data_IF_095912492211
#
_entry.id   IF_095912492211
#
_cell.length_a   1.000
_cell.length_b   1.000
_cell.length_c   1.000
_cell.angle_alpha   90.00
_cell.angle_beta   90.00
_cell.angle_gamma   90.00
#
_symmetry.space_group_name_H-M   'P 1'
#
loop_
_entity.id
_entity.type
_entity.pdbx_description
1 polymer ?
#
# COMPACT_ATOMS: atom_id res chain seq x y z
N UNK A 1 14.23 14.85 1.96
CA UNK A 1 12.85 14.26 2.01
C UNK A 1 13.83 12.84 0.75
N UNK A 2 14.10 11.91 1.70
CA UNK A 2 15.13 11.05 0.86
C UNK A 2 14.13 9.66 0.90
N UNK A 3 13.14 9.77 1.45
CA UNK A 3 12.28 8.32 1.71
C UNK A 3 11.71 8.22 -0.14
N UNK A 4 11.96 7.33 -0.61
CA UNK A 4 11.56 7.10 -2.48
C UNK A 4 9.90 7.06 -2.01
N UNK A 5 9.09 6.86 -1.07
CA UNK A 5 7.69 6.45 -0.73
C UNK A 5 6.85 7.63 -0.37
N UNK A 6 7.70 8.34 0.48
CA UNK A 6 6.63 9.16 1.14
C UNK A 6 5.80 10.47 0.38
N UNK A 7 6.97 10.98 -0.80
CA UNK A 7 6.00 11.68 -1.54
C UNK A 7 4.75 11.38 -2.23
N UNK A 8 4.54 10.31 -2.50
CA UNK A 8 3.44 9.23 -3.02
C UNK A 8 3.10 8.62 -2.39
N UNK A 9 2.60 8.31 -0.82
CA UNK A 9 2.12 8.59 0.58
C UNK A 9 1.50 10.00 0.35
N UNK A 10 2.02 10.58 0.64
CA UNK A 10 1.67 12.34 0.54
C UNK A 10 0.78 12.86 -0.17
N UNK A 11 0.45 12.50 -1.78
CA UNK A 11 -0.47 12.74 -2.74
C UNK A 11 -1.79 11.73 -2.35
N UNK A 12 -1.51 10.30 -2.00
CA UNK A 12 -2.12 9.41 -1.66
C UNK A 12 -3.25 9.87 -0.70
N UNK A 13 -2.69 10.40 0.70
CA UNK A 13 -3.10 11.09 1.67
C UNK A 13 -3.88 12.22 1.27
N UNK A 14 -3.29 13.20 0.74
CA UNK A 14 -4.23 14.44 -0.18
C UNK A 14 -5.22 13.71 -0.66
N UNK A 15 -5.91 12.93 -1.85
CA UNK A 15 -6.40 12.27 -2.32
C UNK A 15 -7.68 11.64 -1.22
N UNK A 16 -7.35 11.03 -0.36
CA UNK A 16 -8.21 10.93 0.68
C UNK A 16 -9.24 12.11 1.21
N UNK A 17 -8.65 13.02 1.30
CA UNK A 17 -9.24 14.04 1.68
C UNK A 17 -10.03 14.82 1.06
N UNK A 18 -10.00 14.87 -0.37
CA UNK A 18 -10.62 14.77 -1.53
C UNK A 18 -11.79 14.13 -1.61
N UNK A 19 -11.24 13.38 -1.47
CA UNK A 19 -12.84 11.99 -1.76
C UNK A 19 -13.60 11.74 -0.46
N UNK A 20 -13.37 12.96 1.00
CA UNK A 20 -13.85 12.72 2.26
C UNK A 20 -14.59 14.06 2.13
N UNK A 21 -13.94 15.20 1.49
CA UNK A 21 -14.95 16.40 1.08
C UNK A 21 -15.16 16.93 -0.10
N UNK A 22 -14.16 17.13 -1.39
CA UNK A 22 -14.45 17.44 -2.38
C UNK A 22 -13.16 17.30 -3.57
N UNK A 23 -13.34 16.97 -4.70
CA UNK A 23 -11.94 17.58 -5.21
C UNK A 23 -11.50 18.90 -5.50
N UNK A 24 -12.90 19.63 -5.71
CA UNK A 24 -12.73 21.50 -5.61
C UNK A 24 -11.44 21.91 -4.37
N UNK A 25 -12.45 21.12 -3.35
CA UNK A 25 -11.92 21.63 -1.88
C UNK A 25 -10.31 21.37 -1.70
N UNK A 26 -9.87 19.96 -1.83
CA UNK A 26 -8.65 19.23 -2.45
C UNK A 26 -7.56 20.00 -3.32
N UNK A 27 -8.41 20.28 -4.03
CA UNK A 27 -7.63 21.13 -5.50
C UNK A 27 -6.99 22.87 -5.42
N UNK A 28 -7.88 23.30 -4.49
CA UNK A 28 -7.88 24.94 -3.78
C UNK A 28 -6.69 24.76 -2.80
N UNK A 29 -6.76 23.78 -2.09
CA UNK A 29 -6.24 23.45 -0.41
C UNK A 29 -4.51 23.08 -0.82
N UNK A 30 -4.50 22.21 -1.70
CA UNK A 30 -3.41 21.34 -2.27
C UNK A 30 -2.99 21.17 -3.77
N UNK A 31 -3.70 21.66 -4.28
CA UNK A 31 -3.72 21.26 -6.16
C UNK A 31 -1.90 21.80 -6.47
N UNK A 32 -1.74 22.53 -5.75
CA UNK A 32 -0.11 23.65 -6.43
C UNK A 32 0.76 22.05 -5.59
N UNK A 33 0.74 21.78 -4.60
CA UNK A 33 1.56 20.65 -3.64
C UNK A 33 1.43 19.50 -4.73
N UNK A 34 0.36 18.86 -4.83
CA UNK A 34 0.18 17.43 -5.67
C UNK A 34 1.33 17.91 -7.06
N UNK A 35 0.72 18.70 -7.61
CA UNK A 35 1.46 19.06 -8.96
C UNK A 35 3.01 19.47 -9.23
N UNK A 36 3.41 20.22 -7.95
CA UNK A 36 4.85 20.22 -7.47
C UNK A 36 5.62 18.54 -7.14
N UNK A 37 5.08 18.21 -6.36
CA UNK A 37 5.28 16.57 -6.28
C UNK A 37 5.29 16.15 -7.28
N UNK A 38 4.69 15.55 -8.30
CA UNK A 38 4.54 14.89 -9.66
C UNK A 38 5.32 15.57 -10.71
N UNK A 39 6.04 16.71 -10.76
CA UNK A 39 6.92 17.71 -11.63
C UNK A 39 7.98 17.37 -10.74
N UNK A 40 8.08 17.44 -9.62
CA UNK A 40 9.81 17.00 -9.36
C UNK A 40 9.67 15.76 -9.42
N UNK A 41 9.12 14.50 -9.31
CA UNK A 41 9.57 13.25 -9.55
C UNK A 41 9.76 13.07 -11.37
N UNK A 42 8.81 13.61 -12.07
CA UNK A 42 9.09 13.56 -13.60
C UNK A 42 10.39 14.61 -14.31
N UNK A 43 10.77 15.42 -13.50
CA UNK A 43 12.08 16.13 -13.36
C UNK A 43 13.66 15.58 -13.02
N UNK A 44 13.52 14.43 -12.57
CA UNK A 44 14.33 13.53 -12.32
C UNK A 44 14.96 14.14 -10.96
N UNK A 45 14.56 15.01 -9.78
CA UNK A 45 14.85 15.74 -8.87
C UNK A 45 15.35 14.75 -7.66
N UNK A 46 14.22 13.80 -7.47
CA UNK A 46 14.61 13.15 -6.10
C UNK A 46 15.72 11.90 -6.13
N UNK A 47 16.18 12.09 -5.42
CA UNK A 47 17.60 11.23 -5.15
C UNK A 47 18.26 9.85 -5.37
N UNK A 48 17.09 9.64 -4.68
CA UNK A 48 17.03 7.99 -4.79
C UNK A 48 15.58 7.13 -5.48
N UNK A 49 14.83 7.90 -6.27
CA UNK A 49 13.68 7.65 -7.00
C UNK A 49 14.34 8.06 -9.00
N UNK A 50 13.88 7.13 -9.35
CA UNK A 50 14.58 7.48 -10.50
C UNK A 50 13.02 7.26 -11.72
N UNK A 51 12.94 8.05 -12.77
CA UNK A 51 11.60 7.77 -13.73
C UNK A 51 12.43 6.86 -14.63
N UNK A 52 11.99 5.45 -15.29
CA UNK A 52 12.55 4.99 -16.06
C UNK A 52 11.97 5.06 -17.49
N UNK A 53 12.43 5.11 -18.52
CA UNK A 53 11.99 5.40 -19.92
C UNK A 53 10.81 4.49 -20.28
N UNK A 54 10.28 3.34 -19.87
CA UNK A 54 8.63 2.80 -20.13
C UNK A 54 8.30 3.54 -18.73
N UNK A 55 8.15 4.50 -18.22
CA UNK A 55 7.21 5.38 -16.96
C UNK A 55 7.69 5.31 -15.46
N UNK A 56 8.03 3.57 -15.54
CA UNK A 56 7.85 3.01 -14.05
C UNK A 56 8.91 3.66 -13.18
N UNK A 57 8.92 3.77 -12.39
CA UNK A 57 10.18 4.23 -10.98
C UNK A 57 10.81 3.04 -10.63
N UNK A 58 11.76 3.30 -10.51
CA UNK A 58 13.16 2.44 -10.49
C UNK A 58 13.72 3.50 -8.90
N UNK A 59 14.02 2.01 -7.96
CA UNK A 59 14.80 2.80 -7.39
C UNK A 59 16.26 1.81 -6.77
N UNK A 60 16.70 1.96 -5.96
CA UNK A 60 18.37 1.68 -5.47
C UNK A 60 18.12 1.15 -3.82
N UNK A 61 17.67 0.23 -3.97
CA UNK A 61 17.16 -0.54 -2.60
C UNK A 61 18.10 -1.78 -1.72
N UNK A 62 19.72 -1.99 -2.49
CA UNK A 62 20.64 -2.83 -1.71
C UNK A 62 21.66 -1.93 -0.84
N UNK A 63 21.73 -1.25 -0.72
CA UNK A 63 22.44 -0.14 0.19
C UNK A 63 21.77 0.28 0.97
N UNK A 64 20.45 1.10 0.75
CA UNK A 64 19.58 1.71 1.78
C UNK A 64 18.53 1.03 1.51
N UNK A 65 17.78 1.14 2.72
CA UNK A 65 15.97 0.67 2.20
C UNK A 65 15.24 1.83 1.46
N UNK A 66 14.70 1.36 0.50
CA UNK A 66 13.90 2.37 -0.05
C UNK A 66 12.29 2.60 -0.20
N UNK A 67 12.09 1.54 0.52
CA UNK A 67 10.33 1.39 0.97
C UNK A 67 10.29 1.35 2.55
N UNK A 68 9.01 0.99 3.11
CA UNK A 68 8.19 0.74 4.27
C UNK A 68 8.73 -0.12 5.20
N UNK A 69 9.40 -1.30 3.88
CA UNK A 69 9.89 -2.58 4.57
C UNK A 69 11.39 -1.93 5.00
N UNK A 70 11.90 -1.63 5.72
CA UNK A 70 13.00 -0.86 5.93
C UNK A 70 14.29 -1.31 7.38
N UNK A 71 13.65 -2.51 7.93
CA UNK A 71 14.73 -3.44 8.90
C UNK A 71 16.09 -3.45 8.58
N UNK A 72 17.10 -2.68 8.68
CA UNK A 72 18.55 -3.08 8.68
C UNK A 72 19.56 -3.93 9.94
N UNK A 73 20.32 -4.71 9.03
CA UNK A 73 21.45 -5.26 9.75
C UNK A 73 22.50 -4.79 9.49
N UNK A 74 23.44 -4.24 10.47
CA UNK A 74 25.07 -3.72 10.07
C UNK A 74 24.93 -2.88 8.86
N UNK A 75 24.06 -1.86 9.10
CA UNK A 75 23.62 -0.84 8.01
C UNK A 75 23.06 -1.20 6.38
N UNK A 76 22.83 -2.78 6.35
CA UNK A 76 22.30 -2.77 5.24
C UNK A 76 20.94 -3.49 5.30
N UNK A 77 19.61 -3.00 4.25
CA UNK A 77 18.69 -3.59 4.12
C UNK A 77 18.62 -5.27 4.39
N UNK A 78 17.50 -5.68 5.28
CA UNK A 78 17.35 -6.93 5.41
C UNK A 78 16.64 -7.81 4.46
N UNK A 79 15.57 -6.98 4.08
CA UNK A 79 14.75 -6.71 3.11
C UNK A 79 14.68 -6.31 1.74
N UNK A 80 16.23 -6.21 1.36
CA UNK A 80 16.66 -5.40 -0.31
C UNK A 80 15.01 -5.07 -0.98
N UNK A 81 14.85 -4.44 -1.57
CA UNK A 81 13.79 -4.31 -2.44
C UNK A 81 14.07 -3.17 -3.64
N UNK A 82 14.49 -3.32 -3.92
CA UNK A 82 15.71 -2.41 -6.01
C UNK A 82 14.73 -2.88 -6.96
N UNK A 83 14.90 -1.85 -7.97
CA UNK A 83 14.87 -2.36 -8.91
C UNK A 83 12.91 -1.40 -9.36
N UNK A 84 12.25 -2.28 -10.23
CA UNK A 84 10.86 -1.53 -9.84
C UNK A 84 10.15 -2.19 -8.90
N UNK A 85 9.45 -1.46 -7.60
CA UNK A 85 8.62 -1.83 -6.54
C UNK A 85 7.25 -1.58 -6.71
N UNK A 86 6.44 -2.73 -6.94
CA UNK A 86 4.78 -3.06 -6.98
C UNK A 86 3.96 -1.77 -6.58
N UNK A 87 4.62 -1.20 -5.07
CA UNK A 87 3.47 -0.46 -4.46
C UNK A 87 3.75 1.17 -4.81
N UNK A 88 5.23 1.00 -4.92
CA UNK A 88 5.76 2.60 -5.12
C UNK A 88 5.24 2.71 -6.88
N UNK A 89 5.07 1.96 -7.81
CA UNK A 89 4.54 1.83 -9.20
C UNK A 89 3.07 2.16 -8.90
N UNK A 90 2.22 1.34 -8.16
CA UNK A 90 0.90 1.25 -8.56
C UNK A 90 0.38 2.78 -7.93
N UNK A 91 1.16 3.65 -6.56
CA UNK A 91 1.18 5.01 -5.95
C UNK A 91 1.29 5.91 -6.97
N UNK A 92 2.31 5.92 -7.96
CA UNK A 92 2.73 6.10 -9.11
C UNK A 92 1.54 6.55 -10.15
N UNK A 93 1.22 5.79 -10.40
CA UNK A 93 -0.12 5.56 -11.93
C UNK A 93 -1.54 6.14 -10.78
N UNK A 94 -1.33 5.66 -10.02
CA UNK A 94 -3.09 6.53 -9.03
C UNK A 94 -2.01 8.20 -8.91
N UNK A 95 -0.75 8.33 -8.56
CA UNK A 95 -0.80 9.99 -8.93
C UNK A 95 -0.50 10.79 -10.06
N UNK A 96 -0.39 10.20 -11.04
CA UNK A 96 -0.26 11.05 -12.38
C UNK A 96 -1.91 11.03 -12.67
N UNK A 97 -2.62 9.94 -12.41
CA UNK A 97 -4.20 10.30 -12.52
C UNK A 97 -4.83 11.17 -11.64
N UNK A 98 -4.58 11.31 -10.18
CA UNK A 98 -4.82 12.48 -9.86
C UNK A 98 -4.44 13.73 -9.66
N UNK A 99 -3.25 13.75 -10.62
CA UNK A 99 -2.75 15.26 -11.21
C UNK A 99 -3.60 15.35 -12.36
N UNK A 100 -3.59 14.27 -13.60
CA UNK A 100 -4.26 14.74 -14.32
C UNK A 100 -5.96 15.66 -13.98
N UNK A 101 -6.80 14.81 -12.78
CA UNK A 101 -7.99 15.52 -12.35
C UNK A 101 -7.22 16.72 -11.78
N UNK A 102 -6.61 17.63 -10.90
CA UNK A 102 -6.14 18.28 -10.33
C UNK A 102 -5.69 19.73 -11.74
N UNK A 103 -5.17 19.44 -12.36
CA UNK A 103 -4.96 19.63 -14.35
C UNK A 103 -6.68 20.29 -14.40
N UNK A 104 -7.12 18.72 -14.98
CA UNK A 104 -9.04 19.00 -15.53
C UNK A 104 -9.56 20.50 -14.79
N UNK A 105 -9.81 20.25 -13.45
CA UNK A 105 -10.49 21.04 -12.40
C UNK A 105 -9.80 22.41 -12.59
N UNK A 106 -8.74 22.56 -12.80
CA UNK A 106 -8.17 23.88 -12.51
C UNK A 106 -8.47 24.79 -14.56
N UNK A 107 -9.03 24.06 -14.94
CA UNK A 107 -9.39 23.98 -16.31
C UNK A 107 -8.48 24.25 -17.13
N UNK A 108 -7.22 23.36 -17.16
CA UNK A 108 -5.68 22.83 -17.80
C UNK A 108 -6.50 21.74 -18.74
N UNK A 109 -6.86 21.81 -19.31
CA UNK A 109 -7.22 20.21 -20.49
C UNK A 109 -6.06 19.73 -21.22
N UNK A 110 -5.10 20.63 -21.44
CA UNK A 110 -3.57 19.99 -22.24
C UNK A 110 -3.00 19.11 -21.37
N UNK A 111 -2.32 19.95 -19.98
CA UNK A 111 -1.50 19.09 -18.99
C UNK A 111 -2.82 18.21 -18.43
N UNK A 112 -3.64 17.90 -18.40
CA UNK A 112 -4.32 17.24 -17.68
C UNK A 112 -4.26 15.66 -18.33
N UNK A 113 -4.52 16.03 -20.20
CA UNK A 113 -4.60 15.04 -21.14
C UNK A 113 -2.53 14.20 -21.44
N UNK A 114 -1.77 14.98 -21.01
CA UNK A 114 -0.92 14.55 -21.40
C UNK A 114 -0.51 13.75 -19.82
N UNK A 115 -0.76 14.00 -18.81
CA UNK A 115 -0.40 13.33 -17.34
C UNK A 115 -1.38 12.00 -17.54
N UNK A 116 -2.77 12.21 -18.19
CA UNK A 116 -3.57 11.09 -18.50
C UNK A 116 -2.90 9.90 -19.69
N UNK A 117 -2.51 10.15 -20.62
CA UNK A 117 -2.13 9.72 -21.31
C UNK A 117 -0.61 8.82 -21.02
N UNK A 118 0.34 9.69 -20.07
CA UNK A 118 1.78 8.88 -19.45
C UNK A 118 1.10 7.99 -18.51
N UNK A 119 -0.21 8.44 -17.69
CA UNK A 119 -0.48 6.93 -16.78
C UNK A 119 -1.16 5.22 -17.46
N UNK A 120 -1.68 5.99 -18.65
CA UNK A 120 -2.26 5.10 -19.20
C UNK A 120 -1.32 4.00 -19.52
N UNK A 121 -0.28 4.83 -20.40
CA UNK A 121 0.94 4.17 -20.87
C UNK A 121 1.59 3.12 -19.80
N UNK A 122 2.19 3.75 -18.83
CA UNK A 122 2.77 3.42 -17.72
C UNK A 122 1.82 2.18 -16.97
N UNK A 123 0.37 2.47 -17.03
CA UNK A 123 -0.75 1.46 -16.66
C UNK A 123 -0.56 -0.33 -17.71
N UNK A 124 -0.13 -0.33 -18.55
CA UNK A 124 0.47 -1.51 -19.57
C UNK A 124 2.16 -2.01 -19.18
N UNK A 125 2.64 -0.48 -18.65
CA UNK A 125 4.25 -1.59 -18.43
C UNK A 125 4.14 -2.22 -17.03
N UNK A 126 3.28 -1.62 -16.45
CA UNK A 126 2.84 -2.08 -15.06
C UNK A 126 2.95 -3.32 -14.66
N UNK A 127 1.26 -4.09 -15.71
CA UNK A 127 1.07 -5.00 -15.74
C UNK A 127 2.09 -5.63 -16.49
N UNK A 128 2.84 -5.79 -17.72
CA UNK A 128 3.80 -6.34 -18.56
C UNK A 128 4.87 -6.99 -17.29
N UNK A 129 5.68 -5.59 -16.41
CA UNK A 129 6.35 -5.90 -15.30
C UNK A 129 5.88 -6.79 -14.23
N UNK A 130 5.12 -6.19 -13.85
CA UNK A 130 4.71 -7.45 -12.48
C UNK A 130 3.94 -8.21 -12.35
N UNK A 131 3.07 -8.92 -13.49
CA UNK A 131 1.90 -9.59 -13.42
C UNK A 131 2.70 -11.09 -13.64
N UNK A 132 2.77 -12.29 -12.60
CA UNK A 132 3.06 -13.68 -13.19
C UNK A 132 2.14 -14.12 -13.56
N UNK A 133 0.64 -14.60 -14.22
CA UNK A 133 -0.24 -14.91 -14.40
C UNK A 133 -1.24 -15.24 -13.58
N UNK A 134 -1.14 -15.13 -12.45
CA UNK A 134 -1.31 -15.81 -11.14
C UNK A 134 -1.62 -14.43 -10.18
N UNK A 135 -0.86 -13.78 -9.72
CA UNK A 135 -0.32 -12.43 -8.69
C UNK A 135 0.80 -11.53 -9.17
N UNK A 136 0.75 -10.56 -8.80
CA UNK A 136 1.86 -9.83 -8.58
C UNK A 136 3.45 -9.90 -8.07
N UNK A 137 4.54 -10.24 -8.96
CA UNK A 137 5.67 -9.50 -8.76
C UNK A 137 5.56 -8.46 -6.98
N UNK A 138 6.39 -8.81 -6.22
CA UNK A 138 6.83 -7.81 -4.98
C UNK A 138 7.84 -6.32 -5.29
N UNK A 139 8.74 -7.19 -6.14
CA UNK A 139 9.77 -6.28 -6.97
C UNK A 139 10.34 -7.00 -8.46
N UNK A 140 10.90 -6.05 -9.17
CA UNK A 140 11.61 -6.39 -10.33
C UNK A 140 12.47 -5.80 -10.36
N UNK A 141 13.79 -6.06 -10.67
CA UNK A 141 15.18 -5.58 -10.69
C UNK A 141 15.95 -6.60 -11.89
N UNK A 142 15.80 -6.26 -13.60
CA UNK A 142 16.40 -6.51 -14.42
C UNK A 142 15.46 -8.02 -15.13
N UNK A 143 16.40 -9.51 -14.59
CA UNK A 143 15.90 -10.24 -14.81
C UNK A 143 15.52 -10.83 -13.36
N UNK A 144 15.88 -10.34 -12.49
CA UNK A 144 15.51 -11.17 -11.17
C UNK A 144 13.82 -10.78 -11.03
N UNK A 145 13.08 -11.09 -11.09
CA UNK A 145 11.89 -11.70 -10.39
C UNK A 145 11.47 -11.63 -9.51
N UNK A 146 10.61 -10.97 -7.81
CA UNK A 146 10.64 -11.24 -7.13
C UNK A 146 9.07 -11.98 -6.58
N UNK A 147 9.13 -13.44 -6.10
CA UNK A 147 8.09 -13.91 -6.40
C UNK A 147 7.47 -14.19 -5.08
N UNK A 148 7.91 -13.60 -3.75
CA UNK A 148 7.38 -13.53 -2.56
C UNK A 148 6.13 -13.17 -2.64
N UNK A 149 5.38 -13.59 -2.09
CA UNK A 149 3.99 -13.38 -1.74
C UNK A 149 3.71 -12.43 -0.74
N UNK A 150 3.69 -11.11 -0.73
CA UNK A 150 3.71 -10.27 0.54
C UNK A 150 2.67 -9.12 0.37
N UNK A 151 2.09 -8.48 1.02
CA UNK A 151 0.71 -7.43 1.27
C UNK A 151 1.00 -6.37 0.38
N UNK A 152 2.09 -6.34 -0.30
CA UNK A 152 2.48 -4.58 -1.17
C UNK A 152 1.56 -4.41 -2.34
N UNK A 153 1.21 -5.93 -3.23
CA UNK A 153 0.46 -5.68 -4.28
C UNK A 153 -1.07 -5.63 -4.00
N UNK A 154 -1.33 -5.51 -2.68
CA UNK A 154 -2.79 -5.05 -2.35
C UNK A 154 -2.92 -3.42 -2.59
N UNK A 155 -2.25 -3.00 -2.99
CA UNK A 155 -1.85 -1.28 -2.84
C UNK A 155 -2.80 -1.13 -4.57
N UNK A 156 -1.81 -1.55 -5.25
CA UNK A 156 -1.93 -1.68 -6.58
C UNK A 156 -3.58 -2.14 -6.96
N UNK A 157 -4.19 -2.97 -6.18
CA UNK A 157 -5.66 -3.27 -6.18
C UNK A 157 -6.58 -2.27 -5.26
N UNK A 158 -5.95 -1.78 -4.23
CA UNK A 158 -6.53 -0.84 -3.56
C UNK A 158 -7.47 0.63 -3.94
N UNK A 159 -5.85 1.50 -4.42
CA UNK A 159 -6.01 2.69 -4.62
C UNK A 159 -6.95 2.93 -5.81
N UNK A 160 -7.89 4.47 -5.81
CA UNK A 160 -8.77 5.18 -6.47
C UNK A 160 -8.75 4.78 -7.98
N UNK A 161 -7.45 5.26 -8.60
CA UNK A 161 -6.90 4.38 -9.85
C UNK A 161 -5.77 3.24 -9.95
N UNK A 162 -6.54 2.04 -10.43
CA UNK A 162 -5.68 0.96 -10.56
C UNK A 162 -4.98 0.34 -11.73
N UNK A 163 -3.77 0.01 -11.82
CA UNK A 163 -3.10 -0.18 -13.41
C UNK A 163 -3.61 -2.05 -13.59
N UNK A 164 -4.77 -2.40 -12.46
CA UNK A 164 -5.04 -3.92 -12.91
C UNK A 164 -6.13 -3.65 -12.99
N UNK A 165 -6.95 -4.44 -14.30
CA UNK A 165 -7.93 -4.99 -14.56
C UNK A 165 -8.97 -5.84 -13.21
N UNK A 166 -10.58 -5.88 -13.67
CA UNK A 166 -11.02 -6.52 -12.23
C UNK A 166 -10.32 -7.94 -12.15
N UNK A 167 -9.86 -8.87 -12.85
CA UNK A 167 -9.91 -10.16 -12.46
C UNK A 167 -8.05 -9.99 -11.97
N UNK A 168 -7.59 -9.30 -12.48
CA UNK A 168 -5.65 -9.37 -11.69
C UNK A 168 -6.46 -8.48 -10.19
N UNK A 169 -7.67 -7.48 -10.27
CA UNK A 169 -7.63 -7.43 -8.82
C UNK A 169 -8.07 -8.43 -8.26
N UNK A 170 -8.99 -9.66 -8.44
CA UNK A 170 -9.46 -10.81 -7.47
C UNK A 170 -8.25 -11.09 -7.28
N UNK A 171 -7.78 -12.00 -8.21
CA UNK A 171 -6.95 -12.64 -8.16
C UNK A 171 -5.53 -11.95 -7.10
N UNK A 172 -5.16 -10.73 -7.08
CA UNK A 172 -4.35 -10.05 -5.93
C UNK A 172 -5.20 -10.16 -4.71
N UNK A 173 -6.67 -9.57 -4.45
CA UNK A 173 -7.22 -10.06 -3.16
C UNK A 173 -6.86 -11.74 -2.88
N UNK A 174 -7.82 -12.51 -3.79
CA UNK A 174 -7.81 -14.18 -3.65
C UNK A 174 -6.14 -14.53 -3.00
N UNK A 175 -5.16 -14.53 -3.65
CA UNK A 175 -4.02 -14.52 -2.86
C UNK A 175 -3.45 -13.68 -1.40
N UNK A 176 -3.84 -12.84 -1.08
CA UNK A 176 -3.65 -12.05 0.14
C UNK A 176 -4.32 -12.87 1.06
N UNK A 177 -5.43 -13.03 0.65
CA UNK A 177 -6.94 -13.55 1.96
C UNK A 177 -6.41 -15.00 1.85
N UNK A 178 -5.59 -15.81 1.16
CA UNK A 178 -5.00 -17.34 1.03
C UNK A 178 -4.00 -17.26 1.80
N UNK A 179 -3.08 -16.49 1.82
CA UNK A 179 -2.00 -16.62 2.19
C UNK A 179 -1.58 -15.93 3.24
N UNK A 180 -2.05 -14.30 3.38
CA UNK A 180 -1.06 -13.77 4.56
C UNK A 180 -2.86 -12.82 5.24
N UNK A 181 -3.76 -13.59 4.53
CA UNK A 181 -4.83 -12.59 5.84
C UNK A 181 -4.94 -13.43 7.53
N UNK A 182 -5.03 -12.37 8.11
CA UNK A 182 -5.20 -13.35 9.43
C UNK A 182 -6.17 -12.32 10.39
N UNK A 183 -6.67 -12.48 11.84
CA UNK A 183 -7.59 -11.35 12.50
C UNK A 183 -7.06 -9.71 12.21
N UNK A 184 -5.40 -10.36 12.34
CA UNK A 184 -4.69 -8.44 12.58
C UNK A 184 -4.32 -7.89 11.58
N UNK A 185 -4.88 -8.15 10.40
CA UNK A 185 -4.36 -7.98 8.82
C UNK A 185 -3.15 -8.45 8.61
N UNK A 186 -2.93 -8.54 7.18
CA UNK A 186 -1.89 -9.06 6.55
C UNK A 186 -1.11 -9.27 7.15
N UNK A 187 -0.36 -10.64 6.77
CA UNK A 187 1.02 -10.54 7.27
C UNK A 187 1.89 -10.50 6.08
N UNK A 188 3.27 -9.66 6.48
CA UNK A 188 4.13 -9.07 5.76
C UNK A 188 5.23 -10.44 4.80
N UNK A 189 5.02 -11.36 4.88
CA UNK A 189 5.60 -11.92 4.25
C UNK A 189 4.69 -13.43 3.87
N UNK A 190 4.58 -14.38 2.88
CA UNK A 190 3.42 -15.79 3.00
C UNK A 190 4.08 -16.73 3.78
N UNK A 191 3.77 -17.42 4.78
CA UNK A 191 4.11 -18.36 5.49
C UNK A 191 4.73 -19.59 4.61
N UNK A 192 4.60 -19.53 3.55
CA UNK A 192 5.10 -20.89 2.15
C UNK A 192 6.35 -20.05 1.81
N UNK A 193 6.95 -19.45 2.65
CA UNK A 193 8.20 -18.79 2.13
C UNK A 193 9.22 -19.38 2.89
N UNK A 194 10.13 -20.09 2.86
CA UNK A 194 11.37 -20.57 3.23
C UNK A 194 12.26 -19.31 4.60
N UNK A 195 11.56 -17.90 4.32
CA UNK A 195 12.08 -16.84 5.23
C UNK A 195 11.22 -16.24 6.06
N UNK A 196 9.97 -16.88 6.10
CA UNK A 196 8.84 -16.58 6.97
C UNK A 196 9.49 -16.91 8.64
N UNK A 197 9.54 -15.70 9.44
CA UNK A 197 9.78 -15.50 10.71
C UNK A 197 8.73 -14.73 11.62
N UNK A 198 7.40 -15.61 11.62
CA UNK A 198 6.24 -15.32 12.79
C UNK A 198 6.35 -14.05 13.26
N UNK A 199 7.20 -14.68 14.37
CA UNK A 199 7.15 -14.64 15.82
C UNK A 199 8.19 -12.94 16.54
N UNK A 200 7.24 -11.68 16.29
CA UNK A 200 8.71 -10.82 16.79
C UNK A 200 9.18 -10.82 18.17
N UNK A 201 9.96 -11.32 18.58
CA UNK A 201 10.47 -11.51 19.55
C UNK A 201 12.40 -11.94 19.73
N UNK A 202 12.58 -11.52 20.97
CA UNK A 202 14.31 -11.79 20.72
C UNK A 202 14.78 -10.33 21.47
N UNK A 203 16.03 -10.74 20.75
CA UNK A 203 16.84 -9.18 20.50
C UNK A 203 16.75 -8.55 19.54
N UNK A 204 17.32 -7.21 19.85
CA UNK A 204 17.66 -6.64 18.51
C UNK A 204 17.73 -6.99 17.21
N UNK A 205 18.53 -7.65 16.83
CA UNK A 205 18.94 -8.45 15.41
C UNK A 205 18.05 -9.84 15.42
N UNK A 206 17.38 -9.90 15.90
CA UNK A 206 16.64 -11.43 15.67
C UNK A 206 14.81 -10.17 15.62
N UNK A 207 14.87 -9.40 16.45
CA UNK A 207 13.46 -8.58 16.11
C UNK A 207 14.12 -8.23 14.55
N UNK A 208 15.18 -7.48 14.27
CA UNK A 208 14.78 -6.87 12.92
C UNK A 208 14.96 -7.33 11.60
N UNK A 209 15.16 -8.83 12.08
CA UNK A 209 15.18 -9.96 10.52
C UNK A 209 13.77 -10.54 10.64
N UNK A 210 12.52 -10.52 11.59
CA UNK A 210 11.83 -11.11 11.62
C UNK A 210 10.79 -9.79 11.26
N UNK A 211 10.96 -8.29 11.37
CA UNK A 211 10.19 -7.11 11.31
C UNK A 211 9.52 -7.49 10.21
N UNK A 212 9.76 -7.24 9.06
CA UNK A 212 9.23 -7.57 7.80
C UNK A 212 8.87 -8.92 7.12
N UNK A 213 9.44 -10.01 7.94
CA UNK A 213 9.58 -10.98 7.64
C UNK A 213 8.33 -12.57 8.10
N UNK A 214 7.35 -11.74 8.06
CA UNK A 214 6.51 -12.68 8.58
C UNK A 214 5.00 -12.05 9.97
N UNK A 215 5.56 -10.95 10.60
CA UNK A 215 4.92 -10.25 11.19
C UNK A 215 3.72 -9.69 10.47
N UNK A 216 2.25 -9.65 11.53
CA UNK A 216 1.36 -9.07 11.08
C UNK A 216 1.05 -7.46 10.97
N UNK A 217 1.18 -6.54 9.80
CA UNK A 217 0.84 -5.09 9.76
C UNK A 217 -0.96 -5.14 10.08
N UNK A 218 -1.48 -3.86 10.55
CA UNK A 218 -2.82 -3.91 10.88
C UNK A 218 -3.33 -3.03 9.83
N UNK A 219 -2.65 -1.85 9.40
CA UNK A 219 -2.90 -1.34 8.67
C UNK A 219 -3.25 -1.30 7.27
N UNK A 220 -2.96 -2.50 6.55
CA UNK A 220 -2.91 -3.35 5.08
C UNK A 220 -4.05 -3.69 5.51
N UNK A 221 -5.28 -3.59 6.12
CA UNK A 221 -6.42 -4.00 6.72
C UNK A 221 -7.23 -2.84 5.77
N UNK A 222 -6.73 -1.73 5.48
CA UNK A 222 -7.54 -0.71 4.99
C UNK A 222 -7.25 -0.82 3.54
N UNK A 223 -6.42 -1.12 2.88
CA UNK A 223 -6.59 -1.26 1.57
C UNK A 223 -6.79 -3.01 1.17
N UNK A 224 -6.89 -3.93 2.13
CA UNK A 224 -7.92 -4.94 1.69
C UNK A 224 -8.90 -4.76 2.26
N UNK A 225 -9.84 -4.19 2.80
CA UNK A 225 -11.04 -3.86 2.50
C UNK A 225 -11.48 -3.34 1.92
N UNK A 226 -10.95 -2.13 1.14
CA UNK A 226 -10.95 -1.13 -0.18
C UNK A 226 -11.36 -2.42 -1.21
N UNK A 227 -10.33 -2.98 -1.65
CA UNK A 227 -10.11 -4.27 -2.33
C UNK A 227 -11.10 -5.36 -2.17
N UNK A 228 -11.64 -5.66 -1.17
CA UNK A 228 -12.64 -6.10 -1.53
C UNK A 228 -13.91 -5.75 -1.11
N UNK A 229 -14.46 -4.57 -0.95
CA UNK A 229 -15.69 -4.35 -1.05
C UNK A 229 -15.48 -3.80 -2.30
N UNK A 230 -14.55 -3.46 -3.10
CA UNK A 230 -14.45 -2.99 -4.62
C UNK A 230 -15.05 -4.43 -5.27
N UNK A 231 -14.78 -5.81 -4.99
CA UNK A 231 -14.68 -6.94 -5.77
C UNK A 231 -16.20 -7.63 -5.40
N UNK A 232 -16.50 -7.57 -3.98
CA UNK A 232 -17.24 -8.36 -3.44
C UNK A 232 -19.02 -7.13 -2.98
N UNK A 233 -18.87 -6.27 -3.45
CA UNK A 233 -19.67 -4.67 -3.00
C UNK A 233 -20.23 -5.28 -1.23
N UNK A 234 -21.57 -5.21 -1.34
CA UNK A 234 -22.52 -5.34 -0.48
C UNK A 234 -22.05 -5.99 0.12
N UNK A 235 -22.11 -7.57 -0.54
CA UNK A 235 -22.19 -8.75 0.11
C UNK A 235 -20.71 -9.16 1.11
N UNK A 236 -19.50 -8.07 0.83
CA UNK A 236 -18.42 -8.20 1.93
C UNK A 236 -18.28 -7.65 3.43
N UNK A 237 -19.46 -6.94 3.39
CA UNK A 237 -19.60 -6.10 4.81
C UNK A 237 -19.42 -7.34 5.85
N UNK A 238 -20.37 -8.16 6.11
CA UNK A 238 -20.30 -9.15 7.24
C UNK A 238 -18.63 -9.78 7.93
N UNK A 239 -18.12 -10.11 6.25
CA UNK A 239 -16.66 -10.33 6.34
C UNK A 239 -15.75 -9.49 7.21
N UNK A 240 -15.89 -8.11 6.62
CA UNK A 240 -14.71 -7.32 7.09
C UNK A 240 -15.43 -6.63 8.46
N UNK A 241 -16.83 -7.06 9.00
CA UNK A 241 -16.73 -6.22 10.27
C UNK A 241 -16.21 -7.45 11.15
N UNK A 242 -16.58 -8.63 10.81
CA UNK A 242 -15.85 -10.10 11.72
C UNK A 242 -14.57 -9.81 12.02
N UNK A 243 -13.72 -9.16 10.50
CA UNK A 243 -12.28 -9.12 10.83
C UNK A 243 -12.03 -7.58 11.79
N UNK A 244 -12.49 -6.51 11.79
CA UNK A 244 -12.32 -5.53 12.52
C UNK A 244 -13.00 -5.69 14.13
N UNK A 245 -14.03 -6.44 14.42
CA UNK A 245 -14.13 -7.10 15.91
C UNK A 245 -13.29 -7.21 16.13
N UNK A 246 -12.70 -8.53 15.88
CA UNK A 246 -11.41 -9.80 16.28
C UNK A 246 -10.41 -8.52 16.89
N UNK A 247 -10.35 -7.20 16.63
CA UNK A 247 -9.25 -6.21 16.65
C UNK A 247 -9.77 -5.73 18.05
N UNK A 248 -10.86 -5.55 19.06
CA UNK A 248 -11.86 -5.24 20.00
C UNK A 248 -10.68 -5.12 21.04
N UNK A 249 -10.87 -6.78 21.19
CA UNK A 249 -9.65 -7.37 22.29
C UNK A 249 -8.57 -6.92 22.59
N UNK A 250 -7.89 -6.53 21.45
CA UNK A 250 -6.46 -5.92 21.59
C UNK A 250 -6.65 -4.33 22.09
N UNK A 251 -7.60 -3.63 22.27
CA UNK A 251 -7.58 -2.25 23.09
C UNK A 251 -7.36 -2.24 24.12
N UNK A 252 -7.84 -3.49 24.85
CA UNK A 252 -7.14 -3.23 26.37
C UNK A 252 -6.11 -3.94 26.64
N UNK A 253 -5.42 -4.68 25.56
CA UNK A 253 -3.93 -4.78 25.81
C UNK A 253 -2.92 -3.94 25.42
N UNK A 254 -1.64 -3.48 26.15
CA UNK A 254 -0.27 -2.96 26.45
C UNK A 254 -0.70 -1.82 26.67
N UNK A 255 -1.71 -0.78 25.38
CA UNK A 255 -2.04 0.62 25.29
C UNK A 255 -3.24 0.74 25.85
N UNK A 256 -4.33 1.34 26.20
CA UNK A 256 -5.30 1.28 26.60
C UNK A 256 -6.01 2.56 25.01
N UNK A 257 -7.05 1.63 24.08
CA UNK A 257 -7.68 2.72 23.39
C UNK A 257 -6.59 2.66 21.92
N UNK A 258 -5.98 1.77 21.94
CA UNK A 258 -4.84 1.78 20.90
C UNK A 258 -4.70 0.38 20.08
N UNK A 259 -3.93 0.67 19.30
CA UNK A 259 -3.72 -0.91 19.05
C UNK A 259 -1.70 -0.77 18.29
N UNK A 260 -1.32 -1.78 18.77
CA UNK A 260 0.45 -1.96 18.85
C UNK A 260 0.36 -2.11 17.11
N UNK A 261 2.19 -1.75 16.81
CA UNK A 261 2.34 -1.50 15.87
C UNK A 261 2.43 -2.85 14.53
N UNK A 262 2.61 -3.79 15.27
CA UNK A 262 2.82 -5.08 14.47
C UNK A 262 2.13 -6.40 15.61
N UNK A 263 1.74 -7.50 15.46
CA UNK A 263 1.68 -8.68 15.49
C UNK A 263 2.50 -9.56 14.96
N UNK A 264 2.42 -10.99 16.04
CA UNK A 264 3.00 -11.93 15.45
C UNK A 264 2.91 -12.44 14.39
N UNK A 265 2.77 -13.18 13.12
CA UNK A 265 2.45 -13.89 12.35
C UNK A 265 1.31 -15.13 11.88
N UNK A 266 1.91 -15.73 13.76
CA UNK A 266 0.78 -17.01 13.64
C UNK A 266 0.05 -16.89 15.22
N UNK A 267 -0.86 -17.67 15.70
CA UNK A 267 -1.25 -17.33 16.78
C UNK A 267 -0.77 -17.67 18.07
N UNK A 268 -0.95 -16.87 19.14
CA UNK A 268 -2.21 -16.15 19.51
C UNK A 268 -2.09 -14.87 18.41
N UNK A 269 -0.84 -14.25 17.55
CA UNK A 269 -0.99 -13.02 17.45
C UNK A 269 -0.69 -11.73 18.28
N UNK A 270 -0.02 -12.07 19.22
CA UNK A 270 0.71 -10.87 20.33
C UNK A 270 0.92 -9.62 19.89
N UNK A 271 0.40 -8.63 20.20
CA UNK A 271 0.91 -7.32 19.52
C UNK A 271 2.43 -7.05 20.15
N UNK A 272 3.26 -6.17 19.23
CA UNK A 272 4.69 -6.03 19.60
C UNK A 272 4.91 -4.61 19.22
N UNK A 273 6.41 -4.10 19.39
CA UNK A 273 6.32 -2.81 18.74
C UNK A 273 5.97 -1.52 19.54
N UNK A 274 5.63 -0.53 19.03
CA UNK A 274 5.25 0.60 19.37
C UNK A 274 3.90 0.47 20.04
N UNK A 275 3.64 0.66 21.19
CA UNK A 275 2.28 -0.05 22.22
C UNK A 275 1.52 0.93 21.29
N UNK A 276 0.99 2.06 20.72
CA UNK A 276 0.02 2.66 20.03
C UNK A 276 0.59 3.08 18.38
N UNK A 277 0.42 2.91 17.63
CA UNK A 277 0.73 3.24 16.60
C UNK A 277 -0.50 3.78 15.40
N UNK A 278 0.48 5.12 15.09
CA UNK A 278 -0.71 6.07 13.99
C UNK A 278 -1.38 5.23 12.80
N UNK A 279 -0.87 4.44 11.88
CA UNK A 279 -1.18 4.13 11.00
C UNK A 279 -2.00 3.16 10.81
N UNK A 280 -1.89 1.79 12.36
CA UNK A 280 -2.95 1.08 12.70
C UNK A 280 -4.18 1.52 12.82
N UNK A 281 -4.10 2.61 13.79
CA UNK A 281 -5.04 3.25 14.21
C UNK A 281 -5.96 3.85 13.39
N UNK A 282 -4.98 5.08 12.03
CA UNK A 282 -6.20 5.09 11.58
C UNK A 282 -6.64 4.55 10.57
N UNK A 283 -5.93 4.08 9.81
CA UNK A 283 -6.82 2.59 8.52
C UNK A 283 -7.39 1.86 9.33
N UNK A 284 -7.84 0.83 10.50
CA UNK A 284 -8.77 0.94 10.96
C UNK A 284 -9.99 1.66 11.18
N UNK A 285 -9.85 2.97 11.30
CA UNK A 285 -10.86 3.98 11.65
C UNK A 285 -11.67 3.88 9.99
N UNK A 286 -10.57 4.35 9.14
CA UNK A 286 -11.06 3.93 7.67
C UNK A 286 -11.94 2.90 7.22
N UNK A 287 -11.51 1.97 7.74
CA UNK A 287 -12.44 0.79 7.06
C UNK A 287 -13.63 0.65 8.33
N UNK A 288 -13.42 1.61 9.13
CA UNK A 288 -15.05 1.65 10.42
C UNK A 288 -15.97 1.96 8.97
N UNK A 289 -15.11 3.26 8.96
CA UNK A 289 -16.31 4.42 7.32
C UNK A 289 -16.50 3.79 6.19
N UNK A 290 -15.62 2.94 5.90
CA UNK A 290 -15.67 2.18 4.98
C UNK A 290 -17.45 1.51 4.97
N UNK A 291 -17.21 0.69 6.22
CA UNK A 291 -18.41 -0.16 6.43
C UNK A 291 -19.26 0.22 6.47
N UNK A 292 -19.44 1.48 7.07
CA UNK A 292 -20.57 2.83 7.21
C UNK A 292 -21.24 3.04 6.11
N UNK A 293 -20.44 3.32 5.22
CA UNK A 293 -20.82 3.51 3.65
C UNK A 293 -21.41 2.62 3.23
N UNK A 294 -20.67 1.60 3.06
CA UNK A 294 -21.48 0.15 2.13
C UNK A 294 -22.49 -0.63 3.18
N UNK A 295 -23.10 -0.09 4.56
CA UNK A 295 -24.37 -0.37 5.09
C UNK A 295 -25.34 0.60 4.62
N UNK A 296 -24.86 2.07 4.66
CA UNK A 296 -25.87 3.23 4.64
C UNK A 296 -26.33 2.98 2.90
N UNK A 297 -25.75 2.09 2.40
CA UNK A 297 -26.75 1.93 1.22
C UNK A 297 -27.46 1.01 0.83
N UNK A 298 -27.63 0.45 1.98
CA UNK A 298 -28.83 -0.66 1.84
C UNK A 298 -30.13 -0.05 2.14
N UNK A 299 -30.58 1.06 2.64
CA UNK A 299 -31.00 2.04 3.18
C UNK A 299 -32.37 2.62 2.01
N UNK A 300 -31.60 2.99 1.09
CA UNK A 300 -31.83 3.22 -0.56
C UNK A 300 -32.14 1.42 -1.37
#
# INVERSE_FOLDING_TARGET
>A
LDAPDALLWCIWSIQQYGMSISLQAMVEKYGDLILSIVQFIRKQQHPLLLVHPNGLLHVSGEENPATWMNATEDNLPITPRTGFIVELNSLWYNALKCASEVYKEKGDGQNANILHYQAEMLGGEFVNTFWNGMYLYDFVDGQKNNQEVRPNMIFAASLPYSPLNKVQQKAVLDICTKELLTPKGLRSLSPKSGSYRPNYIGGMLERNRNYHNGPVWAWTLGAYAETYFRIHKKSGVSFIERIVVGLEAEMKKLCIGTLSELYDGNPPYKGHGGMSFAMNVAEIIRVLKLLETMQKDKIQ
#
